data_IF_519473668024
#
_entry.id   IF_519473668024
#
_cell.length_a   1.000
_cell.length_b   1.000
_cell.length_c   1.000
_cell.angle_alpha   90.00
_cell.angle_beta   90.00
_cell.angle_gamma   90.00
#
_symmetry.space_group_name_H-M   'P 1'
#
loop_
_entity.id
_entity.type
_entity.pdbx_description
1 polymer ?
#
# COMPACT_ATOMS: atom_id res chain seq x y z
N UNK A 1 -13.42 9.59 11.95
CA UNK A 1 -11.65 10.12 12.52
C UNK A 1 -10.54 9.22 12.33
N UNK A 2 -9.38 9.42 11.85
CA UNK A 2 -8.14 8.69 11.60
C UNK A 2 -7.26 9.31 13.07
N UNK A 3 -6.87 7.55 13.42
CA UNK A 3 -5.71 8.23 14.63
C UNK A 3 -4.45 7.72 14.04
N UNK A 4 -3.32 8.30 14.34
CA UNK A 4 -2.12 7.39 14.49
C UNK A 4 -1.51 7.48 15.48
N UNK A 5 -1.18 6.44 15.89
CA UNK A 5 -0.06 5.84 17.29
C UNK A 5 1.13 6.46 17.07
N UNK A 6 1.31 7.57 17.52
CA UNK A 6 2.69 8.61 18.02
C UNK A 6 3.19 8.53 18.75
N UNK A 7 4.72 9.00 18.90
CA UNK A 7 5.32 8.95 20.22
C UNK A 7 5.80 10.40 20.52
N UNK A 8 5.25 11.19 19.77
CA UNK A 8 5.17 12.57 19.96
C UNK A 8 4.07 13.43 18.73
N UNK A 9 3.96 15.05 19.04
CA UNK A 9 3.09 15.28 18.42
C UNK A 9 1.70 14.95 19.01
N UNK A 10 0.53 15.46 18.11
CA UNK A 10 -0.81 15.91 18.36
C UNK A 10 -1.28 14.62 19.38
N UNK A 11 -1.41 13.56 18.73
CA UNK A 11 -1.68 11.91 18.77
C UNK A 11 -1.35 11.57 20.52
N UNK A 12 0.01 11.76 20.67
CA UNK A 12 0.72 11.03 21.65
C UNK A 12 -0.26 10.85 22.82
N UNK A 13 -0.66 12.64 23.30
CA UNK A 13 -1.47 12.25 24.58
C UNK A 13 -2.78 11.17 24.85
N UNK A 14 -3.04 11.06 23.65
CA UNK A 14 -4.53 9.91 23.51
C UNK A 14 -3.89 8.41 23.57
N UNK A 15 -2.87 7.91 23.16
CA UNK A 15 -2.17 7.10 23.38
C UNK A 15 -1.25 6.06 23.69
N UNK A 16 -0.31 7.23 24.42
CA UNK A 16 1.11 7.23 25.02
C UNK A 16 0.65 5.76 26.06
N UNK A 17 -0.22 5.84 26.77
CA UNK A 17 -0.76 4.98 27.74
C UNK A 17 -1.54 3.41 27.20
N UNK A 18 -1.40 3.54 26.01
CA UNK A 18 -2.13 1.92 25.28
C UNK A 18 -1.23 1.32 25.45
N UNK A 19 -1.61 -0.05 25.31
CA UNK A 19 -0.77 -1.25 25.67
C UNK A 19 -0.54 -1.63 23.80
N UNK A 20 0.13 -2.46 23.78
CA UNK A 20 0.69 -2.43 22.65
C UNK A 20 0.32 -3.44 21.70
N UNK A 21 -0.51 -4.27 22.61
CA UNK A 21 -1.10 -5.28 21.73
C UNK A 21 -2.31 -4.82 21.11
N UNK A 22 -3.16 -3.43 22.25
CA UNK A 22 -4.27 -3.04 21.75
C UNK A 22 -4.04 -2.03 20.81
N UNK A 23 -3.13 -1.10 20.69
CA UNK A 23 -2.62 -0.42 19.66
C UNK A 23 -2.47 -1.50 18.38
N UNK A 24 -1.57 -2.53 18.21
CA UNK A 24 -1.53 -3.66 17.05
C UNK A 24 -3.31 -4.06 16.55
N UNK A 25 -3.82 -4.36 17.65
CA UNK A 25 -5.09 -4.78 17.78
C UNK A 25 -5.85 -4.08 16.54
N UNK A 26 -6.18 -2.89 17.40
CA UNK A 26 -6.69 -1.54 16.80
C UNK A 26 -6.42 -1.66 15.58
N UNK A 27 -5.23 -1.13 14.89
CA UNK A 27 -4.73 -1.24 13.72
C UNK A 27 -5.06 -2.28 12.16
N UNK A 28 -5.56 -3.28 13.24
CA UNK A 28 -5.62 -4.26 12.19
C UNK A 28 -6.97 -5.06 12.36
N UNK A 29 -8.09 -4.38 12.80
CA UNK A 29 -9.17 -4.96 12.85
C UNK A 29 -9.62 -4.53 11.99
N UNK A 30 -9.15 -5.07 10.71
CA UNK A 30 -10.50 -5.03 9.31
C UNK A 30 -11.93 -5.15 9.79
N UNK A 31 -12.42 -4.36 9.14
CA UNK A 31 -14.11 -4.70 8.65
C UNK A 31 -14.49 -5.96 7.97
N UNK A 32 -15.20 -6.54 8.89
CA UNK A 32 -15.89 -8.12 8.48
C UNK A 32 -14.85 -9.08 8.61
N UNK A 33 -13.51 -8.97 8.86
CA UNK A 33 -12.83 -9.92 9.26
C UNK A 33 -12.74 -10.35 10.75
N UNK A 34 -12.42 -8.58 12.09
CA UNK A 34 -12.50 -9.20 12.91
C UNK A 34 -13.03 -7.59 14.08
N UNK A 35 -13.74 -7.91 14.76
CA UNK A 35 -14.24 -7.01 15.74
C UNK A 35 -13.57 -5.42 15.82
N UNK A 36 -14.60 -4.62 15.83
CA UNK A 36 -13.57 -3.44 16.04
C UNK A 36 -13.21 -3.54 17.56
N UNK A 37 -11.90 -2.77 17.76
CA UNK A 37 -10.73 -2.66 19.58
C UNK A 37 -11.44 -1.55 20.32
N UNK A 38 -11.90 -1.24 21.37
CA UNK A 38 -12.21 -0.58 22.04
C UNK A 38 -13.79 0.43 21.55
N UNK A 39 -14.94 -0.35 21.00
CA UNK A 39 -15.75 -0.27 20.83
C UNK A 39 -15.77 0.31 19.21
N UNK A 40 -14.95 1.36 18.57
CA UNK A 40 -15.19 2.07 17.34
C UNK A 40 -13.81 1.90 16.98
N UNK A 41 -12.54 1.21 17.15
CA UNK A 41 -11.58 1.53 16.57
C UNK A 41 -11.60 0.53 15.65
N UNK A 42 -11.08 0.74 14.49
CA UNK A 42 -11.09 -0.63 12.77
C UNK A 42 -9.82 0.07 12.44
N UNK A 43 -9.53 -1.12 11.47
CA UNK A 43 -8.48 -1.13 10.72
C UNK A 43 -7.63 0.16 9.92
N UNK A 44 -6.65 0.28 9.75
CA UNK A 44 -6.31 1.95 9.20
C UNK A 44 -5.85 2.20 7.84
N UNK A 45 -6.42 1.04 7.49
CA UNK A 45 -6.18 0.56 5.76
C UNK A 45 -7.43 0.65 5.56
N UNK A 46 -8.64 0.81 5.90
CA UNK A 46 -10.07 1.20 5.49
C UNK A 46 -10.29 2.58 5.04
N UNK A 47 -9.39 3.58 5.83
CA UNK A 47 -9.68 5.03 5.04
C UNK A 47 -8.23 5.07 3.88
N UNK A 48 -7.60 6.49 4.05
CA UNK A 48 -6.33 6.87 2.85
C UNK A 48 -5.05 6.57 2.96
N UNK A 49 -4.77 5.58 4.18
CA UNK A 49 -3.63 5.18 5.09
C UNK A 49 -2.95 3.95 5.20
N UNK A 50 -3.82 2.96 4.06
CA UNK A 50 -3.50 1.46 4.12
C UNK A 50 -1.56 1.54 3.76
N UNK A 51 -1.24 3.06 3.52
CA UNK A 51 0.49 3.33 3.39
C UNK A 51 0.44 4.44 4.18
N UNK A 52 1.07 4.07 5.13
CA UNK A 52 1.00 5.47 6.56
C UNK A 52 2.36 6.21 6.11
N UNK A 53 3.04 6.13 4.78
CA UNK A 53 4.57 6.65 4.83
C UNK A 53 4.42 7.85 5.30
N UNK A 54 3.85 8.41 5.16
CA UNK A 54 3.20 10.18 5.11
C UNK A 54 3.28 10.59 6.92
N UNK A 55 2.48 9.66 7.05
CA UNK A 55 2.47 9.87 8.53
C UNK A 55 3.70 9.41 9.64
N UNK A 56 4.37 8.51 9.03
CA UNK A 56 5.67 8.15 9.53
C UNK A 56 6.85 9.32 9.12
N UNK A 57 6.72 9.55 7.56
CA UNK A 57 7.71 11.28 7.45
C UNK A 57 7.22 11.93 8.31
N UNK A 58 5.77 12.29 8.49
CA UNK A 58 5.77 13.72 9.61
C UNK A 58 6.39 13.29 11.06
N UNK A 59 6.12 12.15 11.61
CA UNK A 59 6.28 11.90 13.07
C UNK A 59 8.14 11.80 13.04
N UNK A 60 8.61 11.65 11.83
CA UNK A 60 10.05 11.28 12.08
C UNK A 60 10.72 12.91 11.74
N UNK A 61 10.05 13.96 10.47
CA UNK A 61 10.50 14.66 9.81
C UNK A 61 10.68 16.44 10.81
N UNK A 62 9.31 15.91 11.93
CA UNK A 62 8.17 17.52 11.97
C UNK A 62 7.99 17.00 14.19
N UNK A 63 8.04 15.72 14.61
CA UNK A 63 7.39 15.47 15.64
C UNK A 63 8.23 15.27 16.66
N UNK A 64 9.31 14.71 16.30
CA UNK A 64 10.89 14.07 17.13
C UNK A 64 11.61 14.73 16.12
N UNK A 65 11.95 14.58 14.95
CA UNK A 65 12.70 15.44 13.88
C UNK A 65 14.28 15.26 15.12
N UNK A 66 15.28 16.47 15.35
CA UNK A 66 16.22 16.89 15.80
C UNK A 66 16.59 16.62 17.33
N UNK A 67 15.12 15.91 17.96
CA UNK A 67 15.77 15.52 19.49
C UNK A 67 16.08 13.79 19.22
N UNK A 68 15.73 13.03 17.85
CA UNK A 68 15.84 11.83 17.83
C UNK A 68 17.05 11.67 16.39
N UNK A 69 18.10 12.47 16.39
CA UNK A 69 19.01 12.47 14.86
C UNK A 69 17.89 12.49 13.82
N UNK A 70 16.94 12.57 13.86
CA UNK A 70 15.94 12.74 12.48
C UNK A 70 15.90 14.05 11.66
N UNK A 71 17.11 14.67 11.10
CA UNK A 71 17.54 15.72 10.30
C UNK A 71 17.30 15.47 8.28
N UNK A 72 17.10 16.48 8.08
CA UNK A 72 17.37 16.30 6.57
C UNK A 72 18.83 15.58 6.26
N UNK A 73 18.04 14.82 4.99
CA UNK A 73 19.57 14.25 4.31
C UNK A 73 20.20 12.97 5.45
N UNK A 74 19.19 12.66 6.48
CA UNK A 74 20.11 11.44 7.85
C UNK A 74 18.82 10.86 7.68
N UNK A 75 17.96 10.69 6.69
CA UNK A 75 17.09 10.07 6.94
C UNK A 75 16.43 9.04 5.57
N UNK A 76 16.42 7.61 5.96
CA UNK A 76 16.12 6.96 4.92
C UNK A 76 14.35 6.15 5.24
N UNK A 77 13.68 6.63 4.41
CA UNK A 77 11.95 5.88 4.66
C UNK A 77 11.71 5.14 3.66
N UNK A 78 11.53 3.60 4.37
CA UNK A 78 11.78 2.48 3.63
C UNK A 78 10.01 1.98 3.65
N UNK A 79 9.34 2.52 2.51
CA UNK A 79 8.01 1.82 2.28
C UNK A 79 8.04 0.60 1.67
N UNK A 80 7.06 -0.39 2.47
CA UNK A 80 7.12 -1.79 1.74
C UNK A 80 5.57 -1.71 1.62
N UNK A 81 4.90 -1.94 0.43
CA UNK A 81 3.88 -2.58 0.02
C UNK A 81 3.64 -4.59 0.18
N UNK A 82 2.35 -4.72 0.18
CA UNK A 82 1.52 -6.26 0.29
C UNK A 82 1.52 -6.64 -0.99
N UNK A 83 1.96 -5.96 -2.18
CA UNK A 83 1.41 -6.36 -3.30
C UNK A 83 0.46 -5.81 -4.19
N UNK A 84 0.48 -5.86 -5.70
CA UNK A 84 -0.53 -5.16 -6.45
C UNK A 84 -0.85 -5.82 -7.26
N UNK A 85 -2.08 -6.07 -7.20
CA UNK A 85 -2.52 -6.71 -8.42
C UNK A 85 -3.38 -5.95 -9.44
N UNK A 86 -2.59 -6.03 -11.01
CA UNK A 86 -3.49 -5.33 -11.37
C UNK A 86 -4.99 -6.09 -11.48
N UNK A 87 -5.80 -4.51 -11.91
CA UNK A 87 -7.18 -4.56 -12.33
C UNK A 87 -7.54 -4.56 -13.60
N UNK A 88 -7.30 -4.88 -14.49
CA UNK A 88 -7.78 -4.47 -16.02
C UNK A 88 -9.24 -4.72 -15.73
N UNK A 89 -10.23 -3.72 -15.71
CA UNK A 89 -11.72 -3.79 -16.27
C UNK A 89 -11.86 -3.55 -17.56
N UNK A 90 -12.99 -4.26 -18.34
CA UNK A 90 -13.20 -3.78 -18.96
C UNK A 90 -13.97 -2.87 -19.43
N UNK A 91 -13.73 -2.13 -20.45
CA UNK A 91 -14.09 -0.64 -20.84
C UNK A 91 -15.89 -0.76 -20.85
N UNK A 92 -16.75 0.00 -19.70
CA UNK A 92 -17.84 0.48 -19.40
C UNK A 92 -18.16 -1.06 -18.76
N UNK A 93 -17.85 -1.80 -18.12
CA UNK A 93 -17.96 -2.48 -17.13
C UNK A 93 -19.28 -1.89 -15.63
N UNK A 94 -17.97 -0.41 -15.31
CA UNK A 94 -18.89 0.53 -14.77
C UNK A 94 -20.41 0.61 -15.00
N UNK A 95 -20.96 0.79 -16.06
CA UNK A 95 -22.37 1.08 -16.14
C UNK A 95 -23.49 0.19 -15.32
N UNK A 96 -22.86 -1.10 -15.62
CA UNK A 96 -23.65 -2.35 -15.12
C UNK A 96 -23.15 -2.44 -13.27
N UNK A 97 -22.86 -1.43 -12.79
CA UNK A 97 -22.22 -2.05 -11.50
C UNK A 97 -23.61 -1.89 -10.21
N UNK A 98 -23.96 -2.68 -10.03
CA UNK A 98 -25.30 -2.66 -8.51
C UNK A 98 -24.26 -1.64 -7.39
N UNK A 99 -25.33 -1.66 -6.40
CA UNK A 99 -24.60 -0.74 -5.26
C UNK A 99 -23.82 -1.45 -4.45
N UNK A 100 -23.87 -2.84 -4.70
CA UNK A 100 -22.71 -3.45 -4.11
C UNK A 100 -21.26 -3.35 -4.82
N UNK A 101 -21.18 -3.71 -5.82
CA UNK A 101 -20.28 -3.63 -7.03
C UNK A 101 -19.70 -2.22 -6.62
N UNK A 102 -20.55 -0.94 -6.42
CA UNK A 102 -20.02 0.15 -5.85
C UNK A 102 -19.37 0.41 -4.79
N UNK A 103 -19.92 -0.18 -4.05
CA UNK A 103 -19.09 -0.21 -2.51
C UNK A 103 -17.49 -0.46 -2.97
N UNK A 104 -18.04 -2.32 -2.73
CA UNK A 104 -16.97 -2.70 -3.28
C UNK A 104 -15.81 -2.01 -4.38
N UNK A 105 -16.09 -1.07 -5.04
CA UNK A 105 -15.46 -0.77 -6.28
C UNK A 105 -14.39 0.64 -5.07
N UNK A 106 -15.52 1.35 -4.45
CA UNK A 106 -15.11 2.39 -3.50
C UNK A 106 -14.27 2.25 -2.95
N UNK A 107 -14.54 1.24 -1.72
CA UNK A 107 -13.80 0.41 -0.87
C UNK A 107 -12.55 -0.24 -1.03
N UNK A 108 -12.54 -0.94 -2.11
CA UNK A 108 -11.14 -2.18 -2.60
C UNK A 108 -10.01 -1.35 -3.48
N UNK A 109 -11.13 -0.25 -4.71
CA UNK A 109 -9.79 0.50 -5.41
C UNK A 109 -9.26 1.79 -5.08
N UNK A 110 -10.40 2.61 -4.07
CA UNK A 110 -10.33 3.60 -3.50
C UNK A 110 -8.78 3.08 -2.69
N UNK A 111 -8.27 1.90 -1.82
CA UNK A 111 -7.44 1.91 -0.83
C UNK A 111 -6.22 2.04 -1.73
N UNK A 112 -6.28 1.51 -3.17
CA UNK A 112 -4.90 1.37 -3.63
C UNK A 112 -4.66 2.66 -4.58
N UNK A 113 -6.07 3.54 -4.62
CA UNK A 113 -5.36 4.29 -5.41
C UNK A 113 -4.76 5.78 -4.59
N UNK A 114 -5.29 5.55 -3.04
CA UNK A 114 -5.07 6.64 -1.86
C UNK A 114 -3.53 5.78 -1.71
N UNK A 115 -3.19 4.68 -1.34
CA UNK A 115 -1.99 4.23 -1.31
C UNK A 115 -0.78 4.52 -2.25
N UNK A 116 -0.90 4.77 -3.64
CA UNK A 116 -0.27 5.42 -4.24
C UNK A 116 -0.32 7.29 -3.84
N UNK A 117 -1.35 7.35 -3.74
CA UNK A 117 -1.60 9.07 -3.47
C UNK A 117 -0.63 9.55 -2.13
N UNK A 118 -0.52 8.49 -1.20
CA UNK A 118 0.33 8.68 0.03
C UNK A 118 1.66 8.94 -0.35
N UNK A 119 1.99 7.63 -1.43
CA UNK A 119 3.43 7.79 -1.81
C UNK A 119 3.81 9.23 -2.35
N UNK A 120 2.97 9.67 -3.19
CA UNK A 120 3.19 11.04 -4.14
C UNK A 120 3.04 11.81 -3.43
N UNK A 121 2.16 12.15 -2.25
CA UNK A 121 2.27 13.35 -1.25
C UNK A 121 3.67 13.62 -0.35
N UNK A 122 3.88 11.93 -0.09
CA UNK A 122 5.10 11.99 0.74
C UNK A 122 6.44 12.09 0.25
N UNK A 123 6.87 12.29 -1.32
CA UNK A 123 7.50 12.59 -2.05
C UNK A 123 7.63 13.76 -2.58
N UNK A 124 6.58 14.54 -2.63
CA UNK A 124 6.60 15.89 -3.13
C UNK A 124 6.92 16.59 -1.60
N UNK A 125 6.51 16.15 -0.81
CA UNK A 125 6.74 16.96 0.68
C UNK A 125 8.20 16.89 1.09
N UNK A 126 8.41 15.24 1.04
CA UNK A 126 9.80 15.20 1.77
C UNK A 126 11.36 14.88 0.87
N UNK A 127 10.79 14.84 -0.26
CA UNK A 127 11.80 14.18 -1.36
C UNK A 127 13.22 14.86 -1.17
N UNK A 128 13.31 16.21 -1.29
CA UNK A 128 14.67 17.15 -0.64
C UNK A 128 14.92 16.69 0.57
N UNK A 129 14.33 15.94 1.48
CA UNK A 129 14.73 16.11 3.17
C UNK A 129 14.84 14.81 3.57
N UNK A 130 14.44 13.78 2.84
CA UNK A 130 14.52 12.71 2.97
C UNK A 130 15.24 11.29 1.84
N UNK A 131 15.85 10.32 2.09
CA UNK A 131 15.72 9.48 0.81
C UNK A 131 14.38 8.34 1.08
N UNK A 132 13.47 8.73 0.02
CA UNK A 132 12.15 7.94 0.23
C UNK A 132 12.41 6.76 -0.71
N UNK A 133 12.29 5.60 -0.04
CA UNK A 133 12.22 3.89 -0.93
C UNK A 133 10.73 3.55 -0.80
N UNK A 134 10.30 3.37 -2.16
CA UNK A 134 9.12 2.56 -2.14
C UNK A 134 9.20 0.92 -2.91
N UNK A 135 8.85 0.04 -2.42
CA UNK A 135 9.17 -1.34 -2.63
C UNK A 135 7.45 -1.72 -3.22
N UNK A 136 6.95 -2.08 -4.09
CA UNK A 136 5.79 -3.05 -3.97
C UNK A 136 5.74 -4.20 -5.08
N UNK A 137 5.45 -5.02 -5.09
CA UNK A 137 5.22 -6.36 -6.04
C UNK A 137 4.54 -6.57 -6.58
N UNK A 138 4.38 -6.57 -8.55
CA UNK A 138 2.81 -6.81 -9.31
C UNK A 138 2.68 -8.42 -8.82
N UNK A 139 1.39 -8.22 -8.45
CA UNK A 139 1.29 -9.90 -7.96
C UNK A 139 0.56 -10.44 -9.38
N UNK A 140 1.53 -10.40 -10.69
CA UNK A 140 0.21 -11.11 -11.83
C UNK A 140 1.70 -12.14 -11.80
N UNK A 141 0.69 -13.59 -12.70
CA UNK A 141 1.40 -14.75 -12.97
C UNK A 141 2.21 -14.10 -13.97
N UNK A 142 2.31 -13.56 -14.76
CA UNK A 142 3.41 -13.27 -15.58
C UNK A 142 4.67 -12.51 -15.08
N UNK A 143 4.57 -11.65 -13.61
CA UNK A 143 5.58 -10.70 -13.33
C UNK A 143 6.21 -11.69 -12.37
N UNK A 144 5.73 -12.43 -11.59
CA UNK A 144 6.16 -13.47 -10.71
C UNK A 144 6.94 -14.68 -11.33
N UNK A 145 6.30 -15.00 -12.38
CA UNK A 145 6.83 -16.35 -13.61
C UNK A 145 9.17 -15.23 -13.89
N UNK A 146 8.38 -14.61 -14.69
CA UNK A 146 9.14 -13.96 -15.83
C UNK A 146 10.24 -12.99 -14.79
N UNK A 147 9.88 -12.47 -14.03
CA UNK A 147 10.30 -10.67 -13.52
C UNK A 147 11.07 -11.63 -11.79
N UNK A 148 10.37 -12.56 -11.04
CA UNK A 148 11.38 -12.74 -9.92
C UNK A 148 11.61 -14.51 -9.87
N UNK A 149 11.18 -14.99 -11.01
CA UNK A 149 11.99 -16.36 -11.59
C UNK A 149 11.09 -17.68 -10.77
N UNK A 150 10.17 -17.43 -10.05
CA UNK A 150 9.12 -18.05 -9.29
C UNK A 150 8.33 -19.17 -10.38
N UNK A 151 8.68 -20.75 -10.53
CA UNK A 151 7.82 -21.35 -11.11
C UNK A 151 6.44 -21.60 -10.94
N UNK A 152 4.99 -21.33 -11.35
CA UNK A 152 3.81 -20.54 -10.60
C UNK A 152 3.23 -21.92 -11.13
N UNK A 153 3.67 -23.28 -11.85
CA UNK A 153 2.20 -23.88 -12.12
C UNK A 153 2.29 -25.14 -11.01
N UNK A 154 0.71 -25.55 -10.93
CA UNK A 154 0.55 -26.05 -9.75
C UNK A 154 0.38 -24.92 -8.47
N UNK A 155 0.70 -24.08 -8.41
CA UNK A 155 0.23 -23.37 -7.49
C UNK A 155 -0.45 -21.91 -7.27
N UNK A 156 -0.96 -21.13 -6.34
CA UNK A 156 -2.21 -20.66 -6.26
C UNK A 156 -2.35 -19.21 -6.85
N UNK A 157 -3.44 -18.75 -7.62
CA UNK A 157 -2.90 -17.12 -8.51
C UNK A 157 -2.84 -16.30 -7.69
N UNK A 158 -1.22 -15.35 -7.78
CA UNK A 158 -0.99 -14.94 -6.76
C UNK A 158 -2.10 -13.55 -6.94
N UNK A 159 -2.60 -13.43 -8.14
CA UNK A 159 -3.64 -12.45 -8.23
C UNK A 159 -4.94 -12.16 -7.37
N UNK A 160 -5.04 -13.62 -6.88
CA UNK A 160 -6.20 -14.10 -5.74
C UNK A 160 -5.81 -14.01 -4.82
N UNK A 161 -4.54 -13.43 -4.18
CA UNK A 161 -3.42 -13.85 -2.77
C UNK A 161 -4.41 -12.08 -1.73
N UNK A 162 -5.42 -12.71 -1.00
CA UNK A 162 -6.20 -11.26 -0.23
C UNK A 162 -5.87 -11.97 1.35
N UNK A 163 -6.52 -10.52 2.05
CA UNK A 163 -6.26 -10.81 3.20
C UNK A 163 -6.96 -12.30 4.19
N UNK A 164 -7.79 -12.63 3.13
CA UNK A 164 -8.41 -14.01 3.66
C UNK A 164 -7.39 -15.27 3.24
N UNK A 165 -6.34 -15.17 2.47
CA UNK A 165 -5.53 -16.18 2.38
C UNK A 165 -4.62 -16.86 3.24
N UNK A 166 -4.87 -17.47 3.70
CA UNK A 166 -4.82 -18.31 4.86
C UNK A 166 -3.86 -19.73 4.88
N UNK A 167 -4.55 -20.63 3.45
CA UNK A 167 -3.60 -22.22 3.18
C UNK A 167 -2.22 -22.05 3.37
N UNK A 168 -1.84 -22.99 3.98
CA UNK A 168 -0.45 -23.08 3.71
C UNK A 168 0.43 -23.01 2.54
N UNK A 169 -0.12 -23.23 1.56
CA UNK A 169 0.68 -23.11 -0.29
C UNK A 169 0.31 -21.50 -0.19
N UNK A 170 -0.64 -20.88 0.03
CA UNK A 170 -0.69 -19.37 -0.34
C UNK A 170 0.31 -18.58 0.30
N UNK A 171 0.30 -19.07 1.82
CA UNK A 171 1.54 -18.55 2.64
C UNK A 171 2.87 -18.44 2.05
N UNK A 172 2.91 -19.88 2.06
CA UNK A 172 4.42 -20.39 1.29
C UNK A 172 4.47 -19.28 -0.25
N UNK A 173 3.56 -19.27 -0.91
CA UNK A 173 3.55 -18.46 -1.99
C UNK A 173 4.13 -17.20 -1.91
N UNK A 174 2.94 -16.19 -0.77
CA UNK A 174 3.23 -15.06 -0.31
C UNK A 174 4.99 -15.24 0.01
N UNK A 175 5.74 -15.49 1.09
CA UNK A 175 6.38 -15.41 1.69
C UNK A 175 8.21 -15.43 0.13
N UNK A 176 7.28 -16.80 -0.42
CA UNK A 176 8.23 -16.88 -1.81
C UNK A 176 8.58 -15.89 -2.73
N UNK A 177 7.46 -15.30 -2.68
CA UNK A 177 7.08 -13.74 -4.06
C UNK A 177 8.35 -12.90 -2.91
N UNK A 178 7.67 -12.64 -1.92
CA UNK A 178 8.60 -11.58 -0.54
C UNK A 178 10.02 -11.66 -0.79
N UNK A 179 10.34 -12.88 -0.60
CA UNK A 179 12.06 -13.63 -0.66
C UNK A 179 12.49 -13.49 -1.98
N UNK A 180 11.93 -13.70 -2.94
CA UNK A 180 12.61 -13.56 -4.17
C UNK A 180 12.64 -11.78 -4.74
N UNK A 181 11.37 -11.22 -4.14
CA UNK A 181 11.37 -9.70 -4.63
C UNK A 181 12.70 -9.39 -4.02
N UNK A 182 12.79 -8.86 -2.72
CA UNK A 182 13.94 -8.89 -1.74
C UNK A 182 15.27 -8.97 -2.46
N UNK A 183 15.53 -10.23 -3.13
CA UNK A 183 16.34 -10.40 -3.33
C UNK A 183 17.08 -9.63 -5.07
N UNK A 184 16.21 -9.45 -5.47
CA UNK A 184 16.21 -8.65 -6.48
C UNK A 184 16.61 -7.10 -6.79
N UNK A 185 16.66 -6.86 -5.13
CA UNK A 185 16.32 -5.21 -4.88
C UNK A 185 18.07 -5.18 -4.96
N UNK A 186 17.70 -3.75 -5.45
CA UNK A 186 19.26 -2.56 -5.18
C UNK A 186 19.25 -1.72 -4.23
N UNK A 187 19.08 -2.52 -3.04
CA UNK A 187 19.11 -1.66 -1.62
C UNK A 187 20.10 -0.29 -1.26
N UNK A 188 21.03 0.07 -3.08
CA UNK A 188 21.63 0.65 -2.61
C UNK A 188 20.66 2.23 -2.92
N UNK A 189 20.22 1.87 -3.76
CA UNK A 189 19.48 3.13 -4.74
C UNK A 189 18.25 4.05 -4.39
N UNK A 190 18.72 4.79 -4.12
CA UNK A 190 17.84 6.40 -3.28
C UNK A 190 17.28 6.62 -4.41
N UNK A 191 15.91 6.60 -3.71
CA UNK A 191 14.72 7.48 -3.93
C UNK A 191 13.70 6.86 -5.15
N UNK A 192 13.84 4.79 -4.99
CA UNK A 192 13.48 3.92 -5.47
C UNK A 192 11.79 4.10 -5.55
N UNK A 193 11.29 3.57 -6.57
CA UNK A 193 9.97 3.74 -6.78
C UNK A 193 9.38 1.83 -7.32
N UNK A 194 8.26 1.83 -7.09
CA UNK A 194 8.35 0.55 -7.22
C UNK A 194 8.34 -0.11 -9.22
N UNK A 195 7.98 0.78 -9.91
CA UNK A 195 8.22 0.83 -11.45
C UNK A 195 9.84 0.79 -11.62
N UNK A 196 10.56 1.17 -10.46
CA UNK A 196 11.99 0.87 -10.66
C UNK A 196 12.60 -0.14 -10.33
N UNK A 197 11.68 -1.28 -10.41
CA UNK A 197 12.23 -2.52 -9.35
C UNK A 197 11.80 -3.79 -10.33
N UNK A 198 12.34 -4.76 -10.72
CA UNK A 198 12.42 -6.22 -11.57
C UNK A 198 11.25 -6.73 -10.33
N UNK A 199 9.84 -6.59 -11.36
CA UNK A 199 8.62 -7.44 -10.87
C UNK A 199 7.74 -6.34 -9.63
N UNK A 200 8.16 -5.18 -9.67
CA UNK A 200 7.74 -4.04 -9.24
C UNK A 200 6.21 -3.65 -10.11
N UNK A 201 5.45 -2.94 -9.08
CA UNK A 201 4.05 -2.68 -9.81
C UNK A 201 4.57 -1.25 -10.80
N UNK A 202 4.06 -1.26 -11.42
CA UNK A 202 4.34 -0.62 -13.12
C UNK A 202 3.85 0.87 -12.88
N UNK A 203 4.44 1.66 -13.66
CA UNK A 203 3.69 3.19 -13.81
C UNK A 203 2.83 3.08 -14.56
N UNK A 204 1.80 3.49 -14.02
CA UNK A 204 0.59 4.45 -14.52
C UNK A 204 1.23 4.95 -15.98
N UNK A 205 0.79 4.46 -16.87
CA UNK A 205 0.44 5.31 -17.81
C UNK A 205 -0.14 5.73 -18.73
N UNK A 206 -0.84 7.19 -18.47
CA UNK A 206 -1.65 8.14 -18.79
C UNK A 206 -1.78 8.09 -20.48
N UNK A 207 -0.89 7.65 -21.18
CA UNK A 207 -0.54 7.70 -22.73
C UNK A 207 -1.67 6.95 -23.28
N UNK A 208 -1.62 5.65 -22.65
CA UNK A 208 -2.33 4.76 -23.55
C UNK A 208 -4.09 4.61 -23.09
N UNK A 209 -5.19 5.58 -22.64
CA UNK A 209 -6.27 5.69 -22.13
C UNK A 209 -6.61 6.63 -23.44
N UNK A 210 -6.92 6.58 -24.51
CA UNK A 210 -7.90 7.28 -24.94
C UNK A 210 -9.57 7.18 -24.77
N UNK A 211 -9.25 8.48 -24.41
CA UNK A 211 -11.11 8.66 -23.77
C UNK A 211 -11.61 9.09 -25.07
N UNK A 212 -12.74 8.23 -25.47
CA UNK A 212 -13.83 8.65 -26.64
C UNK A 212 -14.88 9.35 -26.32
N UNK A 213 -14.87 10.18 -26.43
CA UNK A 213 -15.75 11.03 -26.21
C UNK A 213 -17.03 11.32 -26.75
N UNK A 214 -16.66 10.35 -27.89
CA UNK A 214 -18.23 10.68 -29.28
C UNK A 214 -19.11 9.90 -28.84
N UNK A 215 -19.16 8.87 -27.81
CA UNK A 215 -19.88 7.83 -27.14
C UNK A 215 -20.67 8.83 -26.12
N UNK A 216 -20.42 9.81 -25.70
CA UNK A 216 -20.54 10.78 -24.50
C UNK A 216 -21.67 12.09 -24.75
N UNK A 217 -22.80 11.96 -23.71
CA UNK A 217 -23.90 13.43 -23.89
C UNK A 217 -22.66 14.24 -24.05
N UNK A 218 -21.30 14.64 -23.17
CA UNK A 218 -20.80 15.63 -22.85
C UNK A 218 -19.56 15.82 -23.94
N UNK A 219 -20.30 17.47 -24.92
CA UNK A 219 -19.51 17.50 -26.22
C UNK A 219 -19.48 18.82 -25.45
#
# INVERSE_FOLDING_TARGET
>A
DTYYMVSAGPGRAAFADWPLSGAIAASGAAPIYFPPVAGNLIDGGVGVYANPCLAVATEAMEYISSAEDFVDDNVILISIGTGFTPRDRDDGVASRYSLFDWVNYVILSGIDDASLQQVFVTRAIYSGRLDFRRYNPLLSRASIERDLGIPIEGLPDPAQLTLSSRRPEQIALMEAIGRAYARKLDWTREHVMPWDTPGGQPRHDMSTFPVDWSKTPFR
#
